data_IF_780286435828
#
_entry.id   IF_780286435828
#
_cell.length_a   1.000
_cell.length_b   1.000
_cell.length_c   1.000
_cell.angle_alpha   90.00
_cell.angle_beta   90.00
_cell.angle_gamma   90.00
#
_symmetry.space_group_name_H-M   'P 1'
#
loop_
_entity.id
_entity.type
_entity.pdbx_description
1 polymer ?
#
# COMPACT_ATOMS: atom_id res chain seq x y z
N UNK A 1 7.18 12.90 -9.52
CA UNK A 1 6.36 11.72 -8.58
C UNK A 1 4.88 11.88 -8.88
N UNK A 2 3.87 13.38 -8.50
CA UNK A 2 2.94 14.05 -8.63
C UNK A 2 2.85 13.83 -10.74
N UNK A 3 3.52 13.65 -11.42
CA UNK A 3 3.22 13.43 -13.01
C UNK A 3 3.23 12.62 -13.52
N UNK A 4 3.51 11.62 -12.46
CA UNK A 4 3.64 10.07 -12.51
C UNK A 4 2.22 9.24 -12.40
N UNK A 5 1.93 10.01 -11.08
CA UNK A 5 0.37 9.58 -10.64
C UNK A 5 -0.67 10.18 -11.50
N UNK A 6 -0.24 11.35 -12.30
CA UNK A 6 -1.36 11.90 -13.31
C UNK A 6 -1.35 11.11 -14.63
N UNK A 7 -0.37 10.77 -15.02
CA UNK A 7 0.02 10.04 -15.85
C UNK A 7 -0.87 8.77 -16.17
N UNK A 8 -0.89 7.98 -14.48
CA UNK A 8 -1.22 6.54 -14.81
C UNK A 8 -2.69 6.38 -14.39
N UNK A 9 -3.65 7.78 -13.61
CA UNK A 9 -4.35 8.08 -13.83
C UNK A 9 -5.43 8.17 -14.82
N UNK A 10 -4.61 9.02 -15.94
CA UNK A 10 -5.01 9.32 -17.61
C UNK A 10 -4.88 7.98 -18.11
N UNK A 11 -3.73 6.70 -17.90
CA UNK A 11 -4.34 5.68 -18.43
C UNK A 11 -4.92 4.47 -17.93
N UNK A 12 -5.32 4.25 -16.81
CA UNK A 12 -6.90 3.93 -16.30
C UNK A 12 -7.67 4.27 -16.47
N UNK A 13 -7.94 5.48 -16.30
CA UNK A 13 -9.40 6.05 -17.32
C UNK A 13 -9.46 5.87 -18.52
N UNK A 14 -8.64 5.72 -19.42
CA UNK A 14 -8.81 5.28 -20.88
C UNK A 14 -9.01 3.47 -21.02
N UNK A 15 -8.23 3.07 -19.94
CA UNK A 15 -8.60 1.49 -19.69
C UNK A 15 -10.11 1.35 -19.82
N UNK A 16 -10.15 2.32 -19.10
CA UNK A 16 -11.93 1.92 -18.34
C UNK A 16 -12.62 2.44 -19.41
N UNK A 17 -12.88 3.10 -20.11
CA UNK A 17 -13.39 3.80 -21.80
C UNK A 17 -13.32 2.94 -22.18
N UNK A 18 -12.09 1.90 -22.52
CA UNK A 18 -12.02 0.96 -23.49
C UNK A 18 -13.20 -0.65 -23.26
N UNK A 19 -13.15 -0.65 -22.13
CA UNK A 19 -14.10 -1.86 -21.41
C UNK A 19 -15.42 -0.80 -21.35
N UNK A 20 -15.93 -0.08 -20.95
CA UNK A 20 -17.19 0.17 -20.47
C UNK A 20 -17.78 1.35 -21.36
N UNK A 21 -17.25 1.53 -22.42
CA UNK A 21 -17.90 2.93 -23.25
C UNK A 21 -17.63 4.42 -21.86
N UNK A 22 -17.94 5.56 -22.40
CA UNK A 22 -17.97 6.82 -21.76
C UNK A 22 -16.74 7.90 -21.87
N UNK A 23 -16.96 8.52 -20.92
CA UNK A 23 -15.99 9.70 -21.28
C UNK A 23 -14.60 9.68 -20.08
N UNK A 24 -13.54 9.60 -20.97
CA UNK A 24 -12.25 9.17 -19.64
C UNK A 24 -12.46 10.25 -18.06
N UNK A 25 -12.70 10.97 -18.86
CA UNK A 25 -13.05 12.57 -17.10
C UNK A 25 -14.45 11.92 -16.39
N UNK A 26 -15.19 11.03 -16.91
CA UNK A 26 -15.81 10.23 -16.01
C UNK A 26 -15.17 9.20 -14.52
N UNK A 27 -14.24 8.79 -15.26
CA UNK A 27 -13.60 7.63 -14.75
C UNK A 27 -12.18 8.48 -13.80
N UNK A 28 -11.67 9.84 -14.15
CA UNK A 28 -10.52 9.92 -13.79
C UNK A 28 -10.24 10.38 -12.56
N UNK A 29 -11.65 10.62 -11.12
CA UNK A 29 -11.39 10.37 -9.83
C UNK A 29 -11.41 9.56 -9.12
N UNK A 30 -11.81 8.11 -9.77
CA UNK A 30 -11.28 6.92 -9.47
C UNK A 30 -10.02 6.55 -9.84
N UNK A 31 -9.53 6.97 -10.74
CA UNK A 31 -8.21 6.22 -11.56
C UNK A 31 -7.40 6.98 -10.82
N UNK A 32 -8.08 8.14 -10.32
CA UNK A 32 -6.69 9.16 -9.36
C UNK A 32 -6.51 8.39 -8.24
N UNK A 33 -7.40 7.61 -7.55
CA UNK A 33 -7.42 6.97 -6.25
C UNK A 33 -6.86 5.66 -6.47
N UNK A 34 -6.91 4.96 -7.48
CA UNK A 34 -5.93 3.88 -8.18
C UNK A 34 -4.69 3.90 -8.11
N UNK A 35 -4.25 5.26 -8.88
CA UNK A 35 -2.93 5.59 -9.55
C UNK A 35 -2.27 6.16 -7.83
N UNK A 36 -2.69 7.20 -7.53
CA UNK A 36 -2.13 7.39 -6.15
C UNK A 36 -2.29 5.99 -5.13
N UNK A 37 -2.82 4.95 -4.85
CA UNK A 37 -2.67 3.73 -4.30
C UNK A 37 -1.53 3.12 -4.90
N UNK A 38 -1.46 3.09 -6.05
CA UNK A 38 -0.25 2.49 -6.93
C UNK A 38 1.24 3.20 -6.56
N UNK A 39 0.81 3.85 -6.74
CA UNK A 39 1.81 5.37 -5.90
C UNK A 39 2.89 5.38 -4.59
N UNK A 40 1.67 4.85 -3.89
CA UNK A 40 2.22 4.91 -2.77
C UNK A 40 2.45 3.42 -1.95
N UNK A 41 2.13 2.35 -3.16
CA UNK A 41 3.08 1.39 -3.73
C UNK A 41 4.07 0.99 -3.44
N UNK A 42 4.98 2.09 -4.29
CA UNK A 42 6.48 1.85 -4.72
C UNK A 42 7.37 1.40 -4.33
N UNK A 43 7.18 1.15 -2.95
CA UNK A 43 8.09 0.05 -2.22
C UNK A 43 7.74 -1.17 -1.73
N UNK A 44 6.30 -1.53 -1.46
CA UNK A 44 5.54 -2.53 -0.74
C UNK A 44 4.65 -2.61 -1.85
N UNK A 45 3.85 -4.27 -1.97
CA UNK A 45 3.26 -4.95 -2.94
C UNK A 45 1.60 -4.19 -1.92
N UNK A 46 0.49 -4.31 -1.88
CA UNK A 46 -0.50 -3.93 -1.25
C UNK A 46 -0.61 -5.22 -0.27
N UNK A 47 -0.66 -6.31 -0.52
CA UNK A 47 -0.96 -7.29 0.14
C UNK A 47 -0.11 -7.27 1.68
N UNK A 48 1.18 -6.74 1.55
CA UNK A 48 2.20 -6.91 2.93
C UNK A 48 1.75 -5.69 3.56
N UNK A 49 0.91 -4.66 2.89
CA UNK A 49 0.33 -3.28 3.75
C UNK A 49 -1.20 -4.50 4.47
N UNK A 50 -1.66 -5.06 3.73
CA UNK A 50 -2.68 -5.33 4.18
C UNK A 50 -2.45 -6.59 5.31
N UNK A 51 -1.32 -7.45 5.30
CA UNK A 51 -0.98 -8.32 6.59
C UNK A 51 -0.52 -7.45 7.41
N UNK A 52 -0.13 -6.54 7.47
CA UNK A 52 0.84 -5.65 8.62
C UNK A 52 -0.49 -4.82 9.04
N UNK A 53 -1.21 -4.54 8.50
CA UNK A 53 -2.82 -3.93 9.04
C UNK A 53 -3.69 -4.79 9.77
N UNK A 54 -3.64 -6.06 9.17
CA UNK A 54 -4.18 -7.24 9.88
C UNK A 54 -3.25 -7.89 11.42
N UNK A 55 -2.52 -7.39 11.69
CA UNK A 55 -1.56 -7.40 12.24
C UNK A 55 -1.82 -6.27 13.66
N UNK A 56 -1.55 -5.03 12.84
CA UNK A 56 -2.13 -4.06 13.71
C UNK A 56 -3.60 -3.93 14.48
N UNK A 57 -4.46 -4.31 13.56
CA UNK A 57 -6.19 -4.65 14.32
C UNK A 57 -5.96 -5.09 15.16
N UNK A 58 -5.20 -6.77 15.15
CA UNK A 58 -5.09 -7.45 15.96
C UNK A 58 -4.92 -7.03 17.42
N UNK A 59 -3.95 -6.57 17.09
CA UNK A 59 -3.33 -5.69 18.36
C UNK A 59 -3.45 -4.59 18.89
N UNK A 60 -5.33 -3.95 18.25
CA UNK A 60 -5.90 -2.87 18.91
C UNK A 60 -5.03 -1.48 18.76
N UNK A 61 -4.47 -1.41 17.22
CA UNK A 61 -3.23 -0.39 17.04
C UNK A 61 -4.08 0.22 16.21
N UNK A 62 -5.89 0.84 15.72
CA UNK A 62 -6.25 1.49 14.81
C UNK A 62 -5.74 2.69 14.94
N UNK A 63 -5.50 3.56 15.99
CA UNK A 63 -4.95 4.72 15.60
C UNK A 63 -3.09 5.10 14.37
N UNK A 64 -2.39 3.56 14.67
CA UNK A 64 -1.43 3.43 13.42
C UNK A 64 -1.84 3.10 12.13
N UNK A 65 -2.61 2.77 12.48
CA UNK A 65 -3.77 2.45 10.94
C UNK A 65 -4.16 3.50 9.96
N UNK A 66 -4.77 4.71 10.92
CA UNK A 66 -4.86 5.73 10.30
C UNK A 66 -3.80 6.52 9.72
N UNK A 67 -2.78 6.48 10.71
CA UNK A 67 -1.15 7.04 9.98
C UNK A 67 -0.96 6.65 8.91
N UNK A 68 -1.02 5.34 9.24
CA UNK A 68 -0.56 4.12 7.35
C UNK A 68 -1.42 4.77 6.57
N UNK A 69 -2.86 5.40 6.64
CA UNK A 69 -3.86 5.29 5.34
C UNK A 69 -3.09 6.95 4.97
N UNK A 70 -2.95 7.92 5.84
CA UNK A 70 -2.68 9.03 5.71
C UNK A 70 -1.07 9.42 5.17
N UNK A 71 -0.32 8.64 5.36
CA UNK A 71 1.14 9.11 5.36
C UNK A 71 1.27 9.20 3.82
N UNK A 72 1.90 10.13 3.65
CA UNK A 72 2.30 10.25 2.00
C UNK A 72 3.80 9.56 1.82
N UNK A 73 4.04 8.83 2.74
CA UNK A 73 5.05 7.65 2.29
C UNK A 73 4.95 6.81 3.48
N UNK A 74 5.15 5.46 3.04
CA UNK A 74 5.41 4.07 3.36
C UNK A 74 6.55 3.36 3.60
N UNK A 75 7.04 2.39 4.09
CA UNK A 75 8.29 1.71 3.96
C UNK A 75 8.19 0.79 5.13
N UNK A 76 8.62 -0.56 4.30
CA UNK A 76 8.74 -1.51 5.40
C UNK A 76 10.21 -2.36 5.27
N UNK A 77 10.59 -2.09 6.22
CA UNK A 77 12.05 -2.73 5.90
C UNK A 77 12.24 -4.12 6.67
N UNK A 78 12.74 -5.00 6.47
CA UNK A 78 13.09 -6.49 6.97
C UNK A 78 13.92 -6.27 8.29
N UNK A 79 13.69 -6.62 9.19
CA UNK A 79 14.71 -6.57 10.35
C UNK A 79 15.13 -7.57 11.43
N UNK A 80 14.31 -8.77 11.09
CA UNK A 80 14.91 -9.96 11.36
C UNK A 80 13.92 -11.24 10.97
N UNK A 81 14.24 -12.49 10.38
CA UNK A 81 13.98 -13.30 9.50
C UNK A 81 14.31 -14.47 10.04
N UNK A 82 12.94 -15.06 10.58
CA UNK A 82 12.89 -16.59 11.03
C UNK A 82 12.52 -17.67 10.35
N UNK A 83 13.55 -18.42 9.40
CA UNK A 83 13.07 -19.35 8.19
C UNK A 83 12.21 -20.56 8.96
N UNK A 84 11.15 -20.72 7.83
CA UNK A 84 10.16 -21.47 8.18
C UNK A 84 9.07 -21.14 9.50
N UNK A 85 8.88 -19.07 10.06
CA UNK A 85 8.14 -18.84 10.75
C UNK A 85 7.91 -17.17 10.88
N UNK A 86 8.74 -16.21 10.96
CA UNK A 86 8.22 -15.24 10.29
C UNK A 86 9.14 -14.16 10.04
N UNK A 87 9.00 -13.15 9.59
CA UNK A 87 9.48 -11.65 9.26
C UNK A 87 8.98 -10.82 9.94
N UNK A 88 9.99 -10.18 11.08
CA UNK A 88 9.83 -8.85 11.42
C UNK A 88 10.54 -7.50 10.39
N UNK A 89 9.15 -6.84 10.52
CA UNK A 89 8.88 -6.32 9.46
C UNK A 89 8.96 -4.32 10.37
N UNK A 90 9.72 -3.62 10.04
CA UNK A 90 9.51 -2.33 10.75
C UNK A 90 9.30 -1.27 10.11
N UNK A 91 7.73 -0.63 9.91
CA UNK A 91 7.20 0.12 9.72
C UNK A 91 7.24 1.46 9.29
N UNK A 92 7.80 2.45 8.51
CA UNK A 92 8.27 3.66 8.26
C UNK A 92 7.03 4.20 7.88
N UNK A 93 6.72 5.75 8.70
CA UNK A 93 5.32 6.20 7.64
C UNK A 93 6.23 7.66 7.52
N UNK A 94 6.08 8.14 6.69
CA UNK A 94 6.43 9.89 6.23
C UNK A 94 8.02 10.19 7.32
N UNK A 95 8.83 9.24 6.73
CA UNK A 95 10.11 9.00 7.88
C UNK A 95 10.50 8.71 9.26
N UNK A 96 9.24 8.78 10.05
CA UNK A 96 9.23 8.07 11.17
C UNK A 96 8.74 6.72 11.54
N UNK A 97 9.59 5.58 12.20
CA UNK A 97 9.64 4.30 12.68
C UNK A 97 8.13 4.29 13.75
N UNK A 98 6.78 3.58 12.86
CA UNK A 98 5.93 3.26 14.04
C UNK A 98 5.77 2.16 14.87
N UNK A 99 6.97 1.56 14.05
CA UNK A 99 7.01 0.41 14.72
C UNK A 99 7.30 -1.08 13.80
N UNK A 100 7.63 -2.20 14.75
CA UNK A 100 7.86 -3.37 14.46
C UNK A 100 6.56 -4.50 14.51
N UNK A 101 6.64 -5.35 13.57
CA UNK A 101 5.76 -6.03 13.45
C UNK A 101 5.97 -7.48 12.87
N UNK A 102 6.14 -8.89 13.33
CA UNK A 102 6.22 -10.08 13.09
C UNK A 102 4.78 -10.41 12.27
N UNK A 103 5.19 -10.93 11.17
CA UNK A 103 4.27 -11.44 10.09
C UNK A 103 4.71 -12.87 9.82
N UNK A 104 4.05 -14.01 9.72
CA UNK A 104 4.56 -15.24 9.35
C UNK A 104 5.12 -15.62 8.05
N UNK A 105 5.94 -15.81 7.12
CA UNK A 105 6.76 -16.30 6.48
C UNK A 105 5.89 -16.25 5.21
N UNK A 106 4.46 -17.39 5.32
CA UNK A 106 3.66 -18.13 4.49
C UNK A 106 2.59 -16.35 3.86
N UNK A 107 2.49 -15.79 4.93
CA UNK A 107 1.36 -14.52 4.57
C UNK A 107 2.66 -13.59 4.12
N UNK A 108 3.59 -13.29 4.07
CA UNK A 108 4.29 -12.22 3.73
C UNK A 108 4.92 -12.61 2.52
N UNK A 109 5.25 -13.78 2.08
CA UNK A 109 5.82 -14.56 0.82
C UNK A 109 4.47 -14.22 -0.43
N UNK A 110 3.50 -14.14 0.02
CA UNK A 110 2.58 -14.32 -0.55
C UNK A 110 1.51 -12.80 -0.98
N UNK A 111 2.64 -12.11 -0.31
CA UNK A 111 2.21 -10.39 -0.11
C UNK A 111 2.61 -10.09 -1.04
#
# INVERSE_FOLDING_TARGET
MKKTVMTNAWKIAKESVKKFGGKAIEYIAEAMKMAWAAAKCGNTSLAKFQAVEAKMRKAGKYSMIQVLDFAKEVKFNEVMHKVGAYYGIEVIADGDSIGTYYISEKVWEVA
#
